data_IF_899177515999
#
_entry.id   IF_899177515999
#
_cell.length_a   1.000
_cell.length_b   1.000
_cell.length_c   1.000
_cell.angle_alpha   90.00
_cell.angle_beta   90.00
_cell.angle_gamma   90.00
#
_symmetry.space_group_name_H-M   'P 1'
#
loop_
_entity.id
_entity.type
_entity.pdbx_description
1 polymer ?
#
# COMPACT_ATOMS: atom_id res chain seq x y z
N UNK A 1 -4.77 3.29 2.73
CA UNK A 1 -3.24 2.24 2.44
C UNK A 1 -3.91 1.06 3.34
N UNK A 2 -3.12 0.06 2.89
CA UNK A 2 -2.83 -1.25 3.42
C UNK A 2 -1.20 -1.86 3.36
N UNK A 3 -0.65 -2.40 4.22
CA UNK A 3 0.72 -3.62 3.91
C UNK A 3 0.37 -4.42 3.17
N UNK A 4 1.05 -5.17 2.27
CA UNK A 4 0.81 -6.11 1.35
C UNK A 4 1.41 -6.94 1.61
N UNK A 5 2.54 -6.72 1.84
CA UNK A 5 4.00 -7.52 1.90
C UNK A 5 4.42 -7.44 3.54
N UNK A 6 5.56 -9.05 3.92
CA UNK A 6 6.09 -9.08 5.21
C UNK A 6 4.79 -9.29 6.61
N UNK A 7 5.61 -9.15 7.41
CA UNK A 7 5.62 -10.01 8.92
C UNK A 7 3.61 -8.52 9.69
N UNK A 8 3.53 -7.61 8.63
CA UNK A 8 2.57 -6.40 8.80
C UNK A 8 1.25 -6.62 7.91
N UNK A 9 1.53 -7.37 6.42
CA UNK A 9 0.65 -7.73 5.71
C UNK A 9 -1.28 -7.84 6.13
N UNK A 10 -1.59 -6.74 5.51
CA UNK A 10 -3.17 -6.52 5.92
C UNK A 10 -3.43 -5.07 6.84
N UNK A 11 -1.92 -5.14 7.86
CA UNK A 11 -2.51 -3.59 8.10
C UNK A 11 -2.88 -2.87 7.80
N UNK A 12 -3.73 -2.11 8.11
CA UNK A 12 -4.46 -0.88 7.78
C UNK A 12 -3.46 0.36 8.23
N UNK A 13 -3.04 1.50 6.79
CA UNK A 13 -2.20 2.64 7.27
C UNK A 13 -3.14 3.69 6.94
N UNK A 14 -3.35 4.69 7.99
CA UNK A 14 -4.60 5.75 8.01
C UNK A 14 -3.66 6.63 7.44
N UNK A 15 -4.37 7.24 6.05
CA UNK A 15 -3.68 8.51 5.26
C UNK A 15 -4.77 9.46 5.46
N UNK A 16 -3.67 10.64 5.30
CA UNK A 16 -3.78 11.82 5.57
C UNK A 16 -5.47 12.01 4.62
N UNK A 17 -6.50 13.11 5.32
CA UNK A 17 -7.84 13.06 4.53
C UNK A 17 -7.11 14.44 3.66
N UNK A 18 -7.28 14.38 2.23
CA UNK A 18 -6.72 14.97 0.99
C UNK A 18 -5.83 13.94 0.15
N UNK A 19 -5.71 14.73 -1.39
CA UNK A 19 -4.94 13.88 -2.45
C UNK A 19 -3.32 14.23 -2.38
N UNK A 20 -2.88 15.01 -1.31
CA UNK A 20 -1.21 15.30 -0.66
C UNK A 20 -0.17 14.09 -0.58
N UNK A 21 -1.67 12.62 -0.42
CA UNK A 21 -0.57 11.92 -0.60
C UNK A 21 -0.85 11.13 -2.08
N UNK A 22 -0.19 10.79 -2.55
CA UNK A 22 -0.15 9.69 -4.15
C UNK A 22 -1.28 8.68 -3.51
N UNK A 23 -2.67 8.18 -3.79
CA UNK A 23 -2.95 6.83 -3.53
C UNK A 23 -2.76 6.24 -4.88
N UNK A 24 -1.31 4.90 -4.81
CA UNK A 24 -1.20 3.67 -5.26
C UNK A 24 -2.29 2.53 -4.80
N UNK A 25 -2.82 1.95 -6.31
CA UNK A 25 -4.09 0.93 -5.57
C UNK A 25 -3.15 -0.31 -5.37
N UNK A 26 -3.83 -1.25 -4.60
CA UNK A 26 -3.23 -2.44 -3.66
C UNK A 26 -2.71 -3.07 -4.75
N UNK A 27 -3.27 -3.21 -6.17
CA UNK A 27 -2.59 -4.56 -7.40
C UNK A 27 -1.12 -3.56 -7.56
N UNK A 28 -1.25 -2.11 -7.80
CA UNK A 28 0.29 -1.33 -8.97
C UNK A 28 1.53 -1.88 -7.37
N UNK A 29 1.09 -1.78 -6.01
CA UNK A 29 2.33 -1.94 -4.72
C UNK A 29 2.47 -3.50 -4.88
N UNK A 30 1.56 -4.20 -4.61
CA UNK A 30 1.86 -5.83 -4.98
C UNK A 30 2.67 -6.08 -6.15
N UNK A 31 2.01 -5.56 -7.55
CA UNK A 31 3.05 -6.12 -9.06
C UNK A 31 4.59 -5.19 -8.26
N UNK A 32 5.19 -4.34 -7.69
CA UNK A 32 6.29 -3.76 -7.36
C UNK A 32 6.57 -5.24 -6.23
N UNK A 33 6.27 -5.41 -5.49
CA UNK A 33 6.82 -6.47 -4.48
C UNK A 33 6.71 -7.95 -4.98
N UNK A 34 6.11 -7.84 -6.07
CA UNK A 34 6.08 -9.46 -6.56
C UNK A 34 7.39 -9.72 -7.87
N UNK A 35 7.72 -8.75 -8.28
CA UNK A 35 8.76 -8.65 -8.75
C UNK A 35 10.65 -8.41 -8.12
N UNK A 36 10.42 -9.27 -7.16
CA UNK A 36 11.65 -9.39 -6.27
C UNK A 36 11.53 -11.13 -5.80
#
# INVERSE_FOLDING_TARGET
MRVIAGKFKGRQIVAPKGMDVRPLSDRVKESLFSIL
#
